data_IF_005542921843
#
_entry.id   IF_005542921843
#
_cell.length_a   1.000
_cell.length_b   1.000
_cell.length_c   1.000
_cell.angle_alpha   90.00
_cell.angle_beta   90.00
_cell.angle_gamma   90.00
#
_symmetry.space_group_name_H-M   'P 1'
#
loop_
_entity.id
_entity.type
_entity.pdbx_description
1 polymer ?
#
# COMPACT_ATOMS: atom_id res chain seq x y z
N UNK A 1 -31.69 -19.25 55.69
CA UNK A 1 -30.42 -19.32 56.62
C UNK A 1 -29.46 -18.61 55.85
N UNK A 2 -28.97 -17.26 55.43
CA UNK A 2 -27.94 -16.66 55.02
C UNK A 2 -26.66 -16.26 55.56
N UNK A 3 -25.48 -16.60 55.22
CA UNK A 3 -24.28 -16.97 55.68
C UNK A 3 -23.35 -15.36 55.36
N UNK A 4 -23.89 -15.15 56.82
CA UNK A 4 -23.43 -14.09 57.59
C UNK A 4 -22.28 -13.42 57.21
N UNK A 5 -21.01 -14.21 56.89
CA UNK A 5 -19.97 -14.01 57.34
C UNK A 5 -18.42 -14.09 55.82
N UNK A 6 -18.99 -13.55 55.01
CA UNK A 6 -17.77 -12.98 53.41
C UNK A 6 -17.61 -11.81 54.03
N UNK A 7 -16.26 -11.75 53.65
CA UNK A 7 -15.39 -10.57 54.13
C UNK A 7 -15.83 -9.29 53.33
N UNK A 8 -15.91 -8.37 53.36
CA UNK A 8 -16.17 -7.08 52.79
C UNK A 8 -15.84 -6.78 51.78
N UNK A 9 -14.42 -7.08 51.23
CA UNK A 9 -13.71 -7.23 50.22
C UNK A 9 -14.51 -8.11 48.77
N UNK A 10 -14.76 -9.60 49.73
CA UNK A 10 -15.16 -10.62 49.10
C UNK A 10 -17.05 -10.02 48.23
N UNK A 11 -17.69 -9.33 49.31
CA UNK A 11 -18.96 -8.60 48.71
C UNK A 11 -18.35 -7.32 47.71
N UNK A 12 -17.35 -6.58 47.56
CA UNK A 12 -17.59 -5.74 46.49
C UNK A 12 -16.77 -6.57 45.82
N UNK A 13 -15.86 -7.12 45.43
CA UNK A 13 -15.54 -8.18 44.09
C UNK A 13 -16.76 -8.47 43.40
N UNK A 14 -18.09 -9.20 44.03
CA UNK A 14 -19.19 -9.68 43.45
C UNK A 14 -19.98 -8.48 42.90
N UNK A 15 -20.34 -7.49 43.54
CA UNK A 15 -20.72 -6.30 43.07
C UNK A 15 -20.47 -5.97 41.49
N UNK A 16 -18.70 -5.97 42.07
CA UNK A 16 -18.05 -5.22 41.07
C UNK A 16 -18.13 -5.88 39.80
N UNK A 17 -17.87 -7.25 39.63
CA UNK A 17 -18.13 -8.45 38.94
C UNK A 17 -19.91 -8.56 37.84
N UNK A 18 -20.64 -8.37 38.67
CA UNK A 18 -21.85 -8.30 38.44
C UNK A 18 -22.00 -6.70 37.85
N UNK A 19 -21.75 -5.63 37.89
CA UNK A 19 -21.68 -4.15 37.74
C UNK A 19 -21.14 -4.49 35.97
N UNK A 20 -19.67 -5.71 35.79
CA UNK A 20 -19.56 -5.61 34.48
C UNK A 20 -19.67 -6.54 34.06
N UNK A 21 -20.62 -7.31 34.59
CA UNK A 21 -21.50 -8.43 33.16
C UNK A 21 -22.68 -7.22 32.86
N UNK A 22 -23.42 -6.74 33.50
CA UNK A 22 -24.48 -5.96 33.39
C UNK A 22 -24.03 -4.67 32.24
N UNK A 23 -22.80 -4.24 32.40
CA UNK A 23 -22.59 -3.21 31.37
C UNK A 23 -21.75 -4.23 29.98
N UNK A 24 -21.19 -5.15 29.87
CA UNK A 24 -20.81 -5.92 29.03
C UNK A 24 -22.22 -6.20 28.24
N UNK A 25 -23.06 -7.14 28.73
CA UNK A 25 -24.58 -6.95 28.37
C UNK A 25 -25.11 -6.09 27.54
N UNK A 26 -25.28 -4.52 28.07
CA UNK A 26 -25.93 -3.25 27.53
C UNK A 26 -24.56 -3.12 26.63
N UNK A 27 -23.74 -2.88 26.64
CA UNK A 27 -22.54 -2.76 25.19
C UNK A 27 -23.07 -3.36 24.45
N UNK A 28 -22.86 -4.66 24.32
CA UNK A 28 -23.44 -5.79 23.28
C UNK A 28 -24.43 -5.74 23.03
N UNK A 29 -25.80 -5.16 23.33
CA UNK A 29 -27.16 -4.96 23.11
C UNK A 29 -26.56 -3.72 22.04
N UNK A 30 -26.19 -2.37 22.87
CA UNK A 30 -26.00 -1.31 21.98
C UNK A 30 -25.24 -1.56 20.76
N UNK A 31 -24.07 -2.30 20.68
CA UNK A 31 -23.53 -2.87 19.54
C UNK A 31 -24.25 -3.25 18.47
N UNK A 32 -24.98 -4.79 18.48
CA UNK A 32 -26.24 -5.37 17.66
C UNK A 32 -27.34 -3.91 17.45
N UNK A 33 -27.69 -3.24 18.25
CA UNK A 33 -28.72 -2.22 17.67
C UNK A 33 -27.59 -1.21 16.65
N UNK A 34 -26.44 -0.86 16.84
CA UNK A 34 -25.66 0.06 15.99
C UNK A 34 -25.58 -0.41 15.15
N UNK A 35 -25.44 -1.91 14.75
CA UNK A 35 -24.73 -3.27 13.95
C UNK A 35 -25.03 -2.82 12.24
N UNK A 36 -26.40 -2.73 12.17
CA UNK A 36 -27.08 -1.73 11.04
C UNK A 36 -26.45 -0.54 10.16
N UNK A 37 -26.52 0.21 11.16
CA UNK A 37 -26.05 1.45 10.80
C UNK A 37 -24.45 1.54 10.29
N UNK A 38 -23.40 0.43 11.33
CA UNK A 38 -22.14 0.74 11.19
C UNK A 38 -21.82 -0.55 9.71
N UNK A 39 -22.76 -1.15 9.44
CA UNK A 39 -22.61 -1.90 8.25
C UNK A 39 -22.84 -0.98 6.89
N UNK A 40 -24.28 -0.27 7.45
CA UNK A 40 -24.66 0.45 6.11
C UNK A 40 -23.67 1.87 5.77
N UNK A 41 -22.90 2.25 6.57
CA UNK A 41 -21.72 3.03 6.50
C UNK A 41 -20.70 2.64 5.91
N UNK A 42 -19.92 1.00 6.46
CA UNK A 42 -19.28 0.85 5.95
C UNK A 42 -19.79 0.20 4.51
N UNK A 43 -20.52 0.12 3.88
CA UNK A 43 -20.57 -0.05 2.22
C UNK A 43 -21.41 1.11 1.99
N UNK A 44 -20.66 2.84 2.39
CA UNK A 44 -20.82 3.46 1.95
C UNK A 44 -22.03 4.15 1.46
N UNK A 45 -23.35 3.75 1.64
CA UNK A 45 -24.29 3.88 1.50
C UNK A 45 -24.90 5.09 1.61
N UNK A 46 -24.61 5.68 2.90
CA UNK A 46 -24.88 7.19 3.15
C UNK A 46 -23.87 7.77 2.11
N UNK A 47 -22.94 7.41 1.26
CA UNK A 47 -22.48 8.77 0.96
C UNK A 47 -22.77 8.42 -0.97
N UNK A 48 -23.59 7.33 -0.90
CA UNK A 48 -23.99 7.51 -2.10
C UNK A 48 -25.70 8.22 -2.90
N UNK A 49 -26.23 8.30 -1.43
CA UNK A 49 -27.46 9.21 -1.71
C UNK A 49 -26.86 10.45 -2.35
N UNK A 50 -25.51 11.06 -1.40
CA UNK A 50 -25.25 12.29 -1.29
C UNK A 50 -24.09 12.21 -3.00
N UNK A 51 -23.82 11.99 -3.44
CA UNK A 51 -23.07 11.48 -4.40
C UNK A 51 -24.54 11.61 -5.57
N UNK A 52 -24.96 10.86 -5.89
CA UNK A 52 -26.33 11.23 -7.01
C UNK A 52 -27.25 12.18 -6.61
N UNK A 53 -26.99 13.38 -5.19
CA UNK A 53 -27.49 14.46 -5.23
C UNK A 53 -26.82 15.23 -6.25
N UNK A 54 -25.19 15.06 -5.88
CA UNK A 54 -24.34 16.16 -6.33
C UNK A 54 -23.92 15.77 -7.70
N UNK A 55 -24.43 15.08 -8.71
CA UNK A 55 -24.73 14.42 -9.77
C UNK A 55 -25.77 15.26 -10.91
N UNK A 56 -27.16 15.13 -9.65
CA UNK A 56 -27.92 15.66 -10.33
C UNK A 56 -28.15 17.57 -10.20
N UNK A 57 -27.24 17.70 -9.18
CA UNK A 57 -27.27 19.15 -9.33
C UNK A 57 -25.83 20.00 -10.06
N UNK A 58 -24.92 18.91 -10.18
CA UNK A 58 -24.63 19.36 -11.28
C UNK A 58 -24.75 19.24 -13.48
N UNK A 59 -25.79 18.17 -12.84
CA UNK A 59 -26.58 17.74 -14.33
C UNK A 59 -27.43 19.01 -14.74
N UNK A 60 -27.92 19.76 -13.23
CA UNK A 60 -29.26 20.90 -13.80
C UNK A 60 -28.15 21.97 -14.08
N UNK A 61 -26.85 22.37 -13.22
CA UNK A 61 -25.89 23.39 -13.88
C UNK A 61 -25.26 23.26 -15.12
N UNK A 62 -25.06 22.18 -15.43
CA UNK A 62 -24.92 22.10 -16.85
C UNK A 62 -25.55 22.11 -17.85
N UNK A 63 -26.92 21.96 -17.73
CA UNK A 63 -28.09 21.86 -18.73
C UNK A 63 -28.49 23.74 -19.09
N UNK A 64 -28.67 24.42 -17.97
CA UNK A 64 -28.70 25.72 -18.08
C UNK A 64 -27.89 26.26 -18.66
N UNK A 65 -26.35 26.07 -18.17
CA UNK A 65 -25.31 26.67 -18.84
C UNK A 65 -25.34 26.47 -20.39
N UNK A 66 -25.19 25.10 -20.73
CA UNK A 66 -25.80 24.66 -21.88
C UNK A 66 -26.94 25.67 -22.81
N UNK A 67 -27.80 26.05 -22.00
CA UNK A 67 -28.78 26.67 -22.13
C UNK A 67 -28.57 28.22 -22.71
N UNK A 68 -27.82 28.43 -21.74
CA UNK A 68 -27.25 30.22 -21.75
C UNK A 68 -26.52 30.41 -23.08
N UNK A 69 -25.71 29.56 -23.43
CA UNK A 69 -24.39 29.07 -23.76
C UNK A 69 -25.41 29.94 -25.88
N UNK A 70 -26.42 28.58 -25.60
CA UNK A 70 -27.21 28.67 -27.38
C UNK A 70 -27.95 29.94 -27.25
N UNK A 71 -28.04 30.67 -26.18
CA UNK A 71 -28.74 32.26 -26.12
C UNK A 71 -27.83 32.95 -26.29
N UNK A 72 -26.11 33.11 -26.29
CA UNK A 72 -25.18 34.37 -26.46
C UNK A 72 -25.60 34.27 -27.93
N UNK A 73 -25.40 35.44 -28.15
CA UNK A 73 -25.65 36.10 -29.49
C UNK A 73 -24.27 36.02 -30.07
N UNK A 74 -24.10 35.49 -31.62
CA UNK A 74 -23.33 34.36 -31.99
C UNK A 74 -22.20 36.09 -32.58
N UNK A 75 -20.97 36.03 -31.97
CA UNK A 75 -19.66 36.64 -31.92
C UNK A 75 -19.57 36.72 -33.32
N UNK A 76 -19.89 38.22 -33.29
CA UNK A 76 -19.25 38.74 -34.95
C UNK A 76 -17.95 38.77 -34.93
N UNK A 77 -17.49 37.61 -35.64
CA UNK A 77 -15.90 37.54 -35.78
C UNK A 77 -15.50 38.60 -36.92
N UNK A 78 -14.67 39.59 -36.21
CA UNK A 78 -14.18 40.82 -36.65
C UNK A 78 -12.72 40.23 -36.99
N UNK A 79 -11.74 40.13 -37.65
CA UNK A 79 -10.72 39.41 -37.82
C UNK A 79 -9.52 40.66 -37.46
N UNK A 80 -9.31 40.26 -36.37
CA UNK A 80 -8.29 41.15 -35.73
C UNK A 80 -7.15 40.30 -36.26
N UNK A 81 -6.46 40.59 -36.63
CA UNK A 81 -5.17 40.12 -37.59
C UNK A 81 -4.03 40.72 -35.90
N UNK A 82 -3.86 39.85 -35.13
CA UNK A 82 -2.83 40.30 -34.04
C UNK A 82 -1.76 38.95 -33.50
N UNK A 83 -0.83 39.79 -33.78
CA UNK A 83 0.50 38.91 -33.75
C UNK A 83 1.13 38.45 -32.89
N UNK A 84 1.63 36.74 -32.79
CA UNK A 84 2.60 36.01 -32.34
C UNK A 84 3.07 36.98 -31.46
N UNK A 85 3.18 36.98 -30.41
CA UNK A 85 4.68 38.03 -29.48
C UNK A 85 4.68 36.59 -28.24
N UNK A 86 5.76 35.62 -28.35
CA UNK A 86 6.80 35.22 -27.56
C UNK A 86 7.63 35.61 -26.31
N UNK A 87 7.03 36.33 -24.78
CA UNK A 87 7.69 36.93 -24.47
C UNK A 87 7.76 35.68 -23.19
N UNK A 88 9.35 34.95 -23.20
CA UNK A 88 10.68 35.07 -22.93
C UNK A 88 10.54 34.81 -20.93
N UNK A 89 9.95 33.26 -20.31
CA UNK A 89 10.53 32.94 -19.11
C UNK A 89 11.03 31.84 -18.78
N UNK A 90 12.42 32.58 -18.81
CA UNK A 90 13.58 31.54 -18.16
C UNK A 90 13.81 30.52 -17.24
N UNK A 91 14.08 29.73 -16.59
CA UNK A 91 14.28 28.37 -15.93
C UNK A 91 15.60 28.91 -15.12
N UNK A 92 15.04 28.87 -13.55
CA UNK A 92 16.47 29.54 -13.02
C UNK A 92 16.85 28.51 -12.33
N UNK A 93 18.59 27.92 -13.03
CA UNK A 93 19.31 26.63 -12.20
C UNK A 93 19.60 27.31 -11.07
N UNK A 94 19.69 26.04 -10.25
CA UNK A 94 20.34 25.63 -8.41
C UNK A 94 20.94 25.13 -9.15
N UNK A 95 22.53 24.92 -9.24
CA UNK A 95 23.43 23.78 -9.03
C UNK A 95 23.46 23.84 -7.54
N UNK A 96 24.05 22.97 -7.04
CA UNK A 96 24.81 22.66 -5.45
C UNK A 96 25.72 21.61 -6.15
N UNK A 97 26.78 21.97 -5.98
CA UNK A 97 28.32 21.46 -5.96
C UNK A 97 28.52 20.30 -5.56
N UNK A 98 28.94 19.33 -6.17
CA UNK A 98 29.63 17.97 -5.64
C UNK A 98 31.02 18.49 -5.58
N UNK A 99 31.83 17.76 -4.38
CA UNK A 99 33.25 17.84 -4.02
C UNK A 99 33.55 16.07 -3.37
N UNK A 100 34.17 15.63 -4.18
CA UNK A 100 34.93 14.42 -4.25
C UNK A 100 36.48 14.75 -3.44
N UNK A 101 36.90 12.99 -2.66
CA UNK A 101 37.74 13.00 -2.16
C UNK A 101 37.77 12.93 -0.93
N UNK A 102 39.09 12.35 -0.02
CA UNK A 102 39.81 11.61 -0.52
C UNK A 102 40.42 10.59 0.88
N UNK A 103 40.55 9.26 -0.10
CA UNK A 103 41.60 7.91 0.85
C UNK A 103 41.48 8.00 1.98
N UNK A 104 41.89 6.33 2.06
CA UNK A 104 42.58 5.15 2.37
C UNK A 104 43.97 5.36 3.45
N UNK A 105 44.14 5.49 5.08
CA UNK A 105 44.77 4.16 5.50
C UNK A 105 44.17 3.87 6.63
N UNK A 106 44.72 1.90 6.78
CA UNK A 106 45.83 1.15 6.86
C UNK A 106 46.08 0.95 8.62
N UNK A 107 45.57 -0.41 8.71
CA UNK A 107 46.47 -1.10 9.74
C UNK A 107 45.56 -1.27 11.48
N UNK A 108 45.42 -2.19 11.91
CA UNK A 108 45.60 -3.08 12.89
C UNK A 108 45.42 -4.46 12.53
N UNK A 109 46.55 -5.23 12.85
CA UNK A 109 46.66 -6.89 12.45
C UNK A 109 46.55 -7.49 14.16
N UNK A 110 46.46 -8.42 13.95
CA UNK A 110 46.54 -9.98 14.80
C UNK A 110 46.21 -10.80 14.24
N UNK A 111 46.96 -12.03 13.89
CA UNK A 111 46.95 -13.72 13.42
C UNK A 111 46.54 -14.26 14.49
N UNK A 112 45.74 -15.74 14.28
CA UNK A 112 46.53 -17.05 15.21
C UNK A 112 45.44 -18.30 14.42
N UNK A 113 45.99 -19.73 14.44
CA UNK A 113 46.43 -20.17 14.00
C UNK A 113 45.60 -21.44 13.30
N UNK A 114 46.15 -21.92 11.95
CA UNK A 114 45.68 -23.00 11.40
C UNK A 114 46.34 -24.45 12.33
N UNK A 115 44.89 -25.46 11.86
CA UNK A 115 45.32 -26.78 12.63
C UNK A 115 44.98 -27.78 11.00
N UNK A 116 46.38 -28.33 11.04
CA UNK A 116 46.16 -29.18 9.95
C UNK A 116 45.66 -30.56 9.56
N UNK A 117 44.75 -31.07 9.48
CA UNK A 117 44.86 -32.51 9.28
C UNK A 117 44.07 -32.84 7.71
N UNK A 118 44.24 -34.48 7.34
CA UNK A 118 45.03 -34.85 6.38
C UNK A 118 44.38 -35.39 5.03
N UNK A 119 45.07 -35.13 3.93
CA UNK A 119 44.52 -35.37 2.23
C UNK A 119 43.59 -36.92 2.56
N UNK A 120 42.81 -36.88 2.18
CA UNK A 120 42.25 -38.20 1.59
C UNK A 120 42.01 -37.67 -0.19
N UNK A 121 42.38 -38.62 -0.96
CA UNK A 121 41.98 -38.49 -2.71
C UNK A 121 41.27 -39.82 -3.07
N UNK A 122 40.38 -38.69 -3.96
CA UNK A 122 39.54 -39.56 -5.03
C UNK A 122 38.66 -40.27 -4.51
N UNK A 123 37.40 -39.78 -5.41
CA UNK A 123 36.62 -40.23 -6.63
C UNK A 123 35.75 -39.30 -7.25
N UNK A 124 35.43 -39.53 -8.73
CA UNK A 124 34.47 -38.28 -9.13
C UNK A 124 33.38 -38.88 -9.27
N UNK A 125 31.98 -38.25 -8.46
CA UNK A 125 31.00 -38.76 -8.96
C UNK A 125 30.07 -37.41 -8.29
N UNK A 126 29.17 -37.56 -9.32
CA UNK A 126 27.87 -36.28 -9.60
C UNK A 126 26.92 -36.94 -8.36
N UNK A 127 26.29 -35.92 -7.43
CA UNK A 127 25.28 -35.43 -7.26
C UNK A 127 24.73 -34.02 -7.10
N UNK A 128 23.89 -33.95 -7.71
CA UNK A 128 22.43 -32.99 -7.45
C UNK A 128 23.14 -31.19 -7.05
N UNK A 129 22.50 -30.47 -7.92
CA UNK A 129 22.97 -28.94 -7.50
C UNK A 129 22.19 -28.78 -5.90
N UNK A 130 23.42 -28.54 -5.31
CA UNK A 130 23.10 -27.84 -3.84
C UNK A 130 22.77 -26.93 -4.47
N UNK A 131 20.73 -26.50 -4.23
CA UNK A 131 20.38 -24.93 -4.02
C UNK A 131 20.99 -24.37 -2.70
N UNK A 132 22.40 -23.78 -2.66
CA UNK A 132 22.82 -22.82 -2.07
C UNK A 132 22.03 -21.98 -1.83
N UNK A 133 20.75 -21.51 -1.37
CA UNK A 133 20.35 -20.15 -1.06
C UNK A 133 21.89 -19.30 -0.44
N UNK A 134 22.27 -18.84 -1.66
CA UNK A 134 23.00 -17.83 -1.62
C UNK A 134 22.30 -16.34 -1.11
N UNK A 135 22.27 -16.15 -0.06
CA UNK A 135 21.80 -14.86 0.59
C UNK A 135 23.10 -13.86 -0.64
N UNK A 136 23.04 -13.59 -1.50
CA UNK A 136 23.82 -12.39 -2.24
C UNK A 136 22.84 -11.28 -2.51
N UNK A 137 23.53 -10.17 -1.28
CA UNK A 137 22.91 -8.47 -1.49
C UNK A 137 22.64 -8.41 -3.33
N UNK A 138 21.58 -7.17 -3.80
CA UNK A 138 21.80 -6.72 -4.93
C UNK A 138 20.79 -7.85 -5.52
N UNK A 139 19.43 -8.31 -5.16
CA UNK A 139 18.78 -8.44 -5.93
C UNK A 139 17.45 -7.12 -6.34
N UNK A 140 17.41 -6.53 -7.06
CA UNK A 140 16.23 -5.33 -7.12
C UNK A 140 15.37 -5.79 -6.93
N UNK A 141 14.47 -5.64 -5.56
CA UNK A 141 12.94 -6.21 -5.48
C UNK A 141 11.78 -6.09 -6.56
N UNK A 142 11.78 -6.87 -7.66
CA UNK A 142 10.56 -6.33 -8.23
C UNK A 142 9.58 -7.21 -7.91
N UNK A 143 8.33 -6.86 -8.62
CA UNK A 143 6.91 -7.71 -8.51
C UNK A 143 6.76 -8.65 -9.03
N UNK A 144 7.94 -9.38 -10.19
CA UNK A 144 8.21 -10.38 -10.76
C UNK A 144 8.54 -11.04 -9.43
N UNK A 145 9.76 -11.18 -8.72
CA UNK A 145 10.08 -11.61 -7.67
C UNK A 145 9.02 -11.98 -6.37
N UNK A 146 8.03 -10.79 -6.32
CA UNK A 146 7.08 -11.25 -5.16
C UNK A 146 6.13 -12.02 -5.75
N UNK A 147 5.49 -11.89 -7.06
CA UNK A 147 4.66 -12.81 -7.45
C UNK A 147 5.33 -14.22 -7.24
N UNK A 148 6.63 -14.60 -7.79
CA UNK A 148 6.81 -15.94 -7.26
C UNK A 148 6.96 -16.51 -6.29
N UNK A 149 7.32 -15.46 -5.33
CA UNK A 149 7.11 -16.11 -3.41
C UNK A 149 5.88 -16.03 -2.76
N UNK A 150 4.99 -15.42 -3.67
CA UNK A 150 3.27 -15.65 -3.16
C UNK A 150 2.99 -16.99 -3.89
N UNK A 151 3.15 -17.54 -5.12
CA UNK A 151 3.19 -18.79 -5.64
C UNK A 151 3.65 -20.18 -4.97
N UNK A 152 5.21 -19.64 -4.34
CA UNK A 152 5.84 -20.35 -3.43
C UNK A 152 5.47 -21.21 -1.95
N UNK A 153 4.11 -20.06 -1.93
CA UNK A 153 3.42 -20.10 -0.21
C UNK A 153 4.30 -19.27 0.94
N UNK A 154 5.22 -18.71 -0.06
CA UNK A 154 6.28 -17.97 0.88
C UNK A 154 5.68 -16.51 1.43
N UNK A 155 4.50 -16.43 2.16
CA UNK A 155 4.13 -14.73 2.21
C UNK A 155 4.87 -14.16 3.23
N UNK A 156 6.22 -14.56 3.74
CA UNK A 156 6.64 -13.75 4.89
C UNK A 156 7.85 -13.33 4.05
N UNK A 157 8.39 -13.82 2.68
CA UNK A 157 9.72 -12.98 1.87
C UNK A 157 8.58 -12.73 1.30
N UNK A 158 7.67 -12.87 0.53
CA UNK A 158 6.96 -11.99 -0.03
C UNK A 158 6.77 -10.35 0.46
N UNK A 159 6.37 -10.69 1.67
CA UNK A 159 5.87 -9.18 2.47
C UNK A 159 7.02 -8.48 2.55
N UNK A 160 8.26 -9.04 2.76
CA UNK A 160 9.56 -8.04 3.12
C UNK A 160 10.08 -7.83 1.75
N UNK A 161 9.86 -8.72 0.16
CA UNK A 161 10.09 -7.46 -0.90
C UNK A 161 8.99 -6.71 -1.01
N UNK A 162 7.80 -6.83 -0.91
CA UNK A 162 6.45 -5.98 -0.92
C UNK A 162 7.30 -4.59 -0.07
N UNK A 163 7.82 -5.02 1.34
CA UNK A 163 7.63 -3.98 2.31
C UNK A 163 9.32 -2.92 1.19
N UNK A 164 9.42 -3.65 0.94
CA UNK A 164 11.04 -3.15 -0.35
C UNK A 164 10.61 -1.70 -1.18
N UNK A 165 9.59 -2.60 -1.86
CA UNK A 165 9.07 -2.29 -3.26
C UNK A 165 7.86 -1.09 -2.57
N UNK A 166 7.25 -0.91 -1.56
CA UNK A 166 6.06 -0.06 -2.03
C UNK A 166 6.36 1.41 -0.48
N UNK A 167 7.70 0.88 0.21
CA UNK A 167 8.83 1.88 1.02
C UNK A 167 7.29 1.39 2.14
N UNK A 168 6.83 0.41 2.87
CA UNK A 168 5.73 0.12 3.89
C UNK A 168 6.73 -0.67 5.04
N UNK A 169 6.14 -0.03 6.10
CA UNK A 169 6.55 -0.94 7.45
C UNK A 169 6.04 -3.01 6.95
N UNK A 170 6.93 -3.63 7.46
CA UNK A 170 7.21 -5.11 7.23
C UNK A 170 5.85 -5.62 8.08
N UNK A 171 5.60 -5.08 9.09
CA UNK A 171 4.15 -5.44 9.40
C UNK A 171 2.95 -5.36 8.35
N UNK A 172 3.34 -3.96 7.89
CA UNK A 172 2.12 -3.80 6.59
C UNK A 172 1.77 -4.16 5.56
N UNK A 173 2.69 -4.37 5.07
CA UNK A 173 3.17 -5.57 3.98
C UNK A 173 2.91 -6.92 4.08
N UNK A 174 3.43 -7.63 5.12
CA UNK A 174 2.85 -9.27 5.74
C UNK A 174 1.03 -9.12 5.34
N UNK A 175 0.59 -8.18 6.00
CA UNK A 175 -0.96 -8.34 5.60
C UNK A 175 -1.06 -8.45 4.72
N UNK A 176 -0.48 -6.96 3.68
CA UNK A 176 -0.95 -6.51 2.00
C UNK A 176 -0.38 -7.80 0.81
N UNK A 177 0.52 -8.85 1.55
CA UNK A 177 0.88 -10.08 1.24
C UNK A 177 0.50 -10.99 1.39
N UNK A 178 -0.34 -11.39 2.68
CA UNK A 178 -1.05 -12.30 3.19
C UNK A 178 -2.71 -11.99 2.08
N UNK A 179 -3.04 -11.04 2.24
CA UNK A 179 -4.30 -10.36 1.55
C UNK A 179 -3.93 -11.03 -0.50
N UNK A 180 -3.01 -10.55 -0.59
CA UNK A 180 -3.09 -10.79 -1.79
C UNK A 180 -3.03 -12.41 -2.35
N UNK A 181 -2.15 -13.25 -1.50
CA UNK A 181 -2.73 -15.01 -1.54
C UNK A 181 -3.66 -15.01 -1.18
N UNK A 182 -4.19 -14.53 -0.15
CA UNK A 182 -5.86 -14.99 -0.50
C UNK A 182 -6.86 -14.78 -1.46
N UNK A 183 -6.57 -13.62 -2.00
CA UNK A 183 -7.52 -13.35 -3.09
C UNK A 183 -6.98 -13.82 -4.43
N UNK A 184 -5.76 -14.05 -4.75
CA UNK A 184 -5.21 -15.36 -5.81
C UNK A 184 -5.95 -16.58 -5.60
N UNK A 185 -6.50 -17.07 -3.96
CA UNK A 185 -6.29 -18.22 -4.46
C UNK A 185 -7.94 -18.50 -4.82
N UNK A 186 -8.60 -17.42 -4.49
CA UNK A 186 -10.23 -17.18 -4.73
C UNK A 186 -9.97 -17.23 -6.34
N UNK A 187 -9.38 -16.19 -6.94
CA UNK A 187 -9.53 -15.82 -8.03
C UNK A 187 -8.52 -15.50 -9.05
N UNK A 188 -8.05 -16.37 -9.73
CA UNK A 188 -6.75 -16.79 -10.72
C UNK A 188 -6.31 -16.04 -11.80
N UNK A 189 -7.77 -14.98 -11.91
CA UNK A 189 -7.42 -13.58 -13.43
C UNK A 189 -7.16 -12.69 -12.84
N UNK A 190 -7.17 -12.37 -10.98
CA UNK A 190 -6.42 -11.98 -9.94
C UNK A 190 -5.54 -11.14 -10.87
N UNK A 191 -4.38 -12.46 -11.01
CA UNK A 191 -2.51 -11.99 -11.78
C UNK A 191 -2.72 -10.82 -12.69
N UNK A 192 -3.79 -10.85 -13.52
CA UNK A 192 -4.18 -10.31 -14.61
C UNK A 192 -4.59 -9.05 -14.35
N UNK A 193 -5.06 -8.88 -13.59
CA UNK A 193 -5.60 -7.21 -12.30
C UNK A 193 -4.00 -6.84 -11.85
N UNK A 194 -3.69 -7.56 -10.94
CA UNK A 194 -2.33 -6.93 -10.44
C UNK A 194 -1.62 -7.10 -11.41
N UNK A 195 -1.45 -7.17 -12.45
CA UNK A 195 -0.54 -7.05 -13.77
C UNK A 195 -0.31 -5.43 -13.88
N UNK A 196 -2.46 -5.20 -14.70
CA UNK A 196 -3.06 -3.88 -14.88
C UNK A 196 -1.97 -2.76 -14.06
N UNK A 197 -1.98 -2.91 -12.92
CA UNK A 197 -1.19 -1.92 -11.86
C UNK A 197 -0.16 -0.93 -12.55
N UNK A 198 1.02 -1.87 -12.91
CA UNK A 198 2.06 -1.74 -13.73
C UNK A 198 2.06 -0.90 -14.75
N UNK A 199 0.62 -0.84 -15.82
CA UNK A 199 0.11 -0.30 -16.74
C UNK A 199 -0.40 1.07 -16.55
N UNK A 200 -1.53 1.02 -15.33
CA UNK A 200 -2.06 2.39 -14.85
C UNK A 200 -1.37 3.32 -13.78
N UNK A 201 -0.11 2.55 -13.88
CA UNK A 201 1.00 3.30 -12.67
C UNK A 201 1.97 4.13 -13.99
N UNK A 202 2.67 3.90 -14.84
CA UNK A 202 2.97 3.98 -16.10
C UNK A 202 1.95 4.92 -16.95
N UNK A 203 0.85 5.00 -17.37
CA UNK A 203 0.03 5.91 -17.45
C UNK A 203 -0.47 7.05 -17.38
N UNK A 204 -0.19 7.16 -15.71
CA UNK A 204 -0.35 8.35 -14.78
C UNK A 204 -1.91 8.35 -14.46
N UNK A 205 -2.60 7.00 -14.84
CA UNK A 205 -4.08 6.98 -14.42
C UNK A 205 -3.94 6.82 -12.85
N UNK A 206 -4.03 7.48 -12.23
CA UNK A 206 -4.11 7.70 -10.76
C UNK A 206 -5.15 7.47 -10.00
N UNK A 207 -6.61 7.21 -10.36
CA UNK A 207 -7.24 7.07 -9.41
C UNK A 207 -7.64 5.19 -10.40
N UNK A 208 -7.13 4.83 -11.08
CA UNK A 208 -7.06 3.36 -11.34
C UNK A 208 -6.53 2.66 -10.55
N UNK A 209 -5.14 3.48 -10.35
CA UNK A 209 -3.99 3.27 -9.77
C UNK A 209 -4.73 2.91 -8.28
N UNK A 210 -5.36 3.81 -7.23
CA UNK A 210 -5.82 3.44 -5.92
C UNK A 210 -6.42 2.29 -6.38
N UNK A 211 -7.72 2.00 -7.13
CA UNK A 211 -8.76 1.48 -6.64
C UNK A 211 -7.94 0.08 -7.02
N UNK A 212 -6.92 -0.37 -7.74
CA UNK A 212 -5.94 -1.29 -8.02
C UNK A 212 -5.33 -2.00 -6.62
N UNK A 213 -4.46 -0.96 -5.92
CA UNK A 213 -3.82 -0.78 -4.77
C UNK A 213 -4.82 -1.18 -3.65
N UNK A 214 -6.26 -1.11 -3.51
CA UNK A 214 -7.14 -1.49 -2.88
C UNK A 214 -7.76 -2.83 -3.24
N UNK A 215 -7.72 -2.87 -4.44
CA UNK A 215 -8.26 -4.41 -4.58
C UNK A 215 -7.61 -5.55 -4.63
N UNK A 216 -5.89 -4.97 -4.70
CA UNK A 216 -5.01 -6.11 -4.60
C UNK A 216 -4.75 -6.34 -3.40
N UNK A 217 -4.35 -5.43 -2.27
CA UNK A 217 -3.27 -5.05 -1.38
C UNK A 217 -4.20 -4.51 -0.20
N UNK A 218 -5.33 -4.04 -0.24
CA UNK A 218 -6.03 -3.49 0.61
C UNK A 218 -5.50 -2.38 1.80
N UNK A 219 -5.02 -2.10 0.70
CA UNK A 219 -4.40 -0.58 1.16
C UNK A 219 -5.47 0.63 0.74
N UNK A 220 -5.45 1.91 1.96
CA UNK A 220 -6.90 2.75 1.81
C UNK A 220 -6.07 4.41 2.16
N UNK A 221 -6.62 5.30 1.46
CA UNK A 221 -6.28 6.19 2.16
C UNK A 221 -5.00 6.97 2.05
N UNK A 222 -3.93 7.03 2.91
CA UNK A 222 -2.91 7.91 2.89
C UNK A 222 -1.95 7.13 2.39
N UNK A 223 -1.72 5.41 3.03
CA UNK A 223 -0.98 4.39 2.63
C UNK A 223 -0.97 4.32 1.29
N UNK A 224 -2.25 4.37 0.51
CA UNK A 224 -2.05 4.48 -0.84
C UNK A 224 -1.62 5.17 -1.62
N UNK A 225 -2.10 6.14 -1.70
CA UNK A 225 -1.20 7.52 -1.66
C UNK A 225 0.38 7.47 -1.82
N UNK A 226 1.22 7.25 -0.90
CA UNK A 226 2.12 6.99 0.11
C UNK A 226 2.97 5.85 -1.21
N UNK A 227 2.32 4.86 -1.34
CA UNK A 227 2.74 3.71 -1.88
C UNK A 227 2.88 4.50 -3.94
N UNK A 228 1.94 5.07 -3.88
CA UNK A 228 1.65 5.32 -5.46
C UNK A 228 2.52 5.91 -5.65
N UNK A 229 3.36 7.10 -4.71
CA UNK A 229 4.26 8.53 -5.30
C UNK A 229 5.81 7.62 -4.94
N UNK A 230 5.60 6.59 -4.38
CA UNK A 230 7.16 5.91 -3.56
C UNK A 230 6.99 4.39 -5.72
N UNK A 231 6.06 4.38 -6.16
CA UNK A 231 5.77 3.44 -7.25
C UNK A 231 6.17 4.52 -9.08
N UNK A 232 5.58 5.85 -8.59
CA UNK A 232 5.79 6.81 -9.42
C UNK A 232 7.02 7.04 -9.64
N UNK A 233 7.95 7.68 -8.32
CA UNK A 233 9.42 8.10 -8.37
C UNK A 233 10.50 6.42 -9.04
N UNK A 234 9.92 5.94 -8.36
CA UNK A 234 10.97 4.61 -9.21
C UNK A 234 10.71 4.49 -10.69
N UNK A 235 9.10 4.87 -11.38
CA UNK A 235 9.19 4.33 -12.69
C UNK A 235 9.59 5.71 -13.32
N UNK A 236 10.14 6.93 -13.38
CA UNK A 236 10.44 8.58 -13.56
C UNK A 236 11.85 7.46 -13.31
N UNK A 237 12.41 7.06 -12.26
CA UNK A 237 14.16 6.40 -12.15
C UNK A 237 14.51 5.51 -13.23
N UNK A 238 13.61 4.90 -14.11
CA UNK A 238 13.81 3.50 -14.48
C UNK A 238 13.97 3.68 -16.08
#
# INVERSE_FOLDING_TARGET
>A
MVDSNQPPRNRAIAILTEAREILAERLTERVLDSAEEILSDARGESYMNDIDAVYEQVGVKLSHITQMLANMPAEEVQPATNQFRTDDVGPQDYSVVAEEGTSHDLVATTPRPALVGPMYVSAPALPAPKIETSHSPTDEPSFQHFVLQVQAGDVRAAGRTLAVLFALPESRALMCAATFAERWRRDPDFITRAMQLRTEVTSGSYNGSLVLLFECFGLTGIESIGVLQTLQNRVDES
#
